data_IF_194249132107
#
_entry.id   IF_194249132107
#
_cell.length_a   1.000
_cell.length_b   1.000
_cell.length_c   1.000
_cell.angle_alpha   90.00
_cell.angle_beta   90.00
_cell.angle_gamma   90.00
#
_symmetry.space_group_name_H-M   'P 1'
#
loop_
_entity.id
_entity.type
_entity.pdbx_description
1 polymer ?
#
# COMPACT_ATOMS: atom_id res chain seq x y z
N UNK A 1 -0.31 12.52 0.11
CA UNK A 1 -1.40 11.96 0.63
C UNK A 1 -2.21 12.85 0.96
N UNK A 2 -3.49 12.42 0.60
CA UNK A 2 -4.57 13.22 0.99
C UNK A 2 -5.07 12.39 2.52
N UNK A 3 -5.59 13.82 3.15
CA UNK A 3 -6.02 13.11 4.78
C UNK A 3 -7.11 12.13 4.66
N UNK A 4 -6.52 10.88 5.75
CA UNK A 4 -7.57 9.95 6.08
C UNK A 4 -8.12 10.62 7.09
N UNK A 5 -9.83 10.03 6.86
CA UNK A 5 -10.93 10.70 7.46
C UNK A 5 -11.32 8.70 8.00
N UNK A 6 -12.33 9.00 8.81
CA UNK A 6 -12.68 8.02 9.74
C UNK A 6 -14.23 7.94 9.94
N UNK A 7 -14.61 6.63 9.19
CA UNK A 7 -15.96 6.53 9.21
C UNK A 7 -16.68 4.90 10.25
N UNK A 8 -16.46 4.93 11.25
CA UNK A 8 -16.33 3.47 11.70
C UNK A 8 -17.34 2.69 11.47
N UNK A 9 -16.86 1.10 11.01
CA UNK A 9 -17.51 0.38 10.83
C UNK A 9 -18.42 -0.30 12.35
N UNK A 10 -19.66 -0.94 11.63
CA UNK A 10 -20.01 -1.59 13.15
C UNK A 10 -19.42 -2.13 13.88
N UNK A 11 -19.50 -2.47 15.09
CA UNK A 11 -18.75 -3.24 16.39
C UNK A 11 -19.01 -5.04 15.70
N UNK A 12 -20.12 -5.48 15.34
CA UNK A 12 -20.01 -6.49 14.84
C UNK A 12 -19.85 -7.28 13.24
N UNK A 13 -18.85 -5.84 12.30
CA UNK A 13 -18.27 -6.70 11.66
C UNK A 13 -16.78 -6.55 11.81
N UNK A 14 -16.30 -6.16 12.67
CA UNK A 14 -14.84 -6.74 12.62
C UNK A 14 -14.36 -7.62 14.29
N UNK A 15 -13.46 -7.91 14.33
CA UNK A 15 -12.46 -9.33 14.86
C UNK A 15 -12.32 -8.18 16.06
N UNK A 16 -11.67 -9.10 17.20
CA UNK A 16 -11.10 -8.43 18.59
C UNK A 16 -9.91 -7.33 18.49
N UNK A 17 -9.54 -6.77 19.23
CA UNK A 17 -8.64 -5.76 19.35
C UNK A 17 -7.20 -6.76 19.00
N UNK A 18 -5.74 -5.95 18.58
CA UNK A 18 -4.70 -7.41 18.09
C UNK A 18 -3.73 -5.89 18.48
N UNK A 19 -2.69 -6.71 18.98
CA UNK A 19 -1.11 -5.78 18.86
C UNK A 19 -0.78 -5.69 17.39
N UNK A 20 0.06 -4.58 17.05
CA UNK A 20 0.17 -3.39 16.06
C UNK A 20 1.44 -4.58 15.57
N UNK A 21 2.31 -5.02 16.06
CA UNK A 21 3.50 -5.41 15.58
C UNK A 21 3.23 -6.69 15.36
N UNK A 22 1.94 -7.72 15.16
CA UNK A 22 1.24 -8.84 14.43
C UNK A 22 1.02 -8.57 13.29
N UNK A 23 0.33 -7.39 12.79
CA UNK A 23 0.69 -6.79 11.55
C UNK A 23 1.63 -7.00 10.35
N UNK A 24 2.01 -7.78 9.12
CA UNK A 24 2.92 -8.45 8.61
C UNK A 24 2.42 -8.56 7.04
N UNK A 25 1.37 -7.87 6.74
CA UNK A 25 0.76 -7.84 5.22
C UNK A 25 -0.16 -6.99 5.29
N UNK A 26 -0.13 -5.94 3.88
CA UNK A 26 -0.82 -5.30 3.63
C UNK A 26 -1.61 -6.25 2.26
N UNK A 27 -3.10 -6.59 1.84
CA UNK A 27 -4.08 -7.13 1.42
C UNK A 27 -4.93 -6.27 0.40
N UNK A 28 -4.39 -6.16 -0.31
CA UNK A 28 -4.90 -5.44 -1.75
C UNK A 28 -6.60 -6.12 -2.08
N UNK A 29 -7.31 -5.32 -2.22
CA UNK A 29 -8.52 -5.88 -2.52
C UNK A 29 -9.04 -4.44 -3.78
N UNK A 30 -10.54 -4.97 -4.29
CA UNK A 30 -11.10 -4.15 -5.07
C UNK A 30 -12.90 -4.61 -4.47
N UNK A 31 -14.02 -3.08 -4.66
CA UNK A 31 -15.14 -3.21 -4.27
C UNK A 31 -15.70 -3.72 -4.85
N UNK A 32 -15.70 -4.04 -6.14
CA UNK A 32 -16.29 -4.80 -7.55
C UNK A 32 -17.41 -4.34 -7.93
N UNK A 33 -18.12 -2.78 -7.23
CA UNK A 33 -18.41 -2.32 -7.52
C UNK A 33 -18.50 -0.93 -8.56
N UNK A 34 -19.36 -0.61 -9.41
CA UNK A 34 -19.37 0.43 -10.82
C UNK A 34 -20.28 1.67 -10.11
N UNK A 35 -18.73 2.55 -10.05
CA UNK A 35 -19.64 4.12 -9.65
C UNK A 35 -19.27 3.77 -7.68
N UNK A 36 -18.80 3.38 -6.97
CA UNK A 36 -18.94 3.66 -5.74
C UNK A 36 -17.55 4.39 -5.36
N UNK A 37 -17.75 5.23 -3.62
CA UNK A 37 -17.00 6.04 -3.37
C UNK A 37 -16.55 5.19 -2.20
N UNK A 38 -15.25 5.43 -1.68
CA UNK A 38 -14.93 5.24 -0.36
C UNK A 38 -16.09 5.40 0.91
N UNK A 39 -16.59 6.62 1.13
CA UNK A 39 -17.27 7.08 1.70
C UNK A 39 -18.48 6.27 1.80
N UNK A 40 -19.25 5.91 0.96
CA UNK A 40 -20.66 5.09 0.46
C UNK A 40 -20.08 3.52 0.99
N UNK A 41 -19.19 2.79 0.49
CA UNK A 41 -18.96 1.61 1.43
C UNK A 41 -18.50 1.89 2.95
N UNK A 42 -17.77 2.79 3.40
CA UNK A 42 -17.51 2.67 5.08
C UNK A 42 -19.14 3.13 5.34
N UNK A 43 -20.07 3.25 4.98
CA UNK A 43 -21.42 3.95 5.18
C UNK A 43 -22.12 2.64 5.17
N UNK A 44 -22.23 1.40 3.91
CA UNK A 44 -22.33 0.11 4.28
C UNK A 44 -22.03 -0.76 5.26
N UNK A 45 -21.32 -0.73 5.69
CA UNK A 45 -20.45 -1.29 6.80
C UNK A 45 -20.83 -0.68 8.15
N UNK A 46 -21.14 0.47 8.16
CA UNK A 46 -21.72 0.92 9.77
C UNK A 46 -23.49 1.21 9.65
N UNK A 47 -23.58 0.76 9.13
CA UNK A 47 -25.82 0.36 8.88
C UNK A 47 -26.29 -1.05 9.79
N UNK A 48 -25.17 -2.14 9.15
CA UNK A 48 -26.12 -3.46 9.48
C UNK A 48 -24.67 -4.58 9.71
N UNK A 49 -25.08 -5.90 10.30
CA UNK A 49 -24.04 -6.80 10.17
C UNK A 49 -23.71 -7.30 8.96
N UNK A 50 -22.54 -7.36 8.49
CA UNK A 50 -22.28 -7.76 7.26
C UNK A 50 -21.75 -8.82 6.95
N UNK A 51 -21.16 -8.93 8.27
CA UNK A 51 -20.14 -10.59 8.56
C UNK A 51 -18.27 -10.74 7.66
N UNK A 52 -18.07 -8.94 7.26
CA UNK A 52 -16.97 -8.28 6.34
C UNK A 52 -16.91 -6.89 7.05
N UNK A 53 -15.29 -6.62 6.37
CA UNK A 53 -15.10 -5.02 6.57
C UNK A 53 -13.84 -5.22 6.19
N UNK A 54 -13.70 -3.82 5.89
CA UNK A 54 -12.27 -3.63 5.62
C UNK A 54 -11.60 -2.45 6.48
N UNK A 55 -10.11 -1.95 6.52
CA UNK A 55 -9.17 -1.23 7.64
C UNK A 55 -9.49 -0.15 6.63
N UNK A 56 -9.63 0.13 5.27
CA UNK A 56 -9.66 1.52 4.80
C UNK A 56 -10.29 1.65 3.08
N UNK A 57 -11.35 2.20 2.72
CA UNK A 57 -11.79 2.20 1.32
C UNK A 57 -11.11 3.80 0.84
N UNK A 58 -10.80 3.53 -0.55
CA UNK A 58 -10.11 4.70 -1.55
C UNK A 58 -10.37 4.44 -2.30
N UNK A 59 -10.94 5.97 -2.70
CA UNK A 59 -11.56 6.69 -4.61
C UNK A 59 -10.62 7.69 -4.20
N UNK A 60 -10.75 8.38 -6.13
CA UNK A 60 -10.11 9.55 -6.18
C UNK A 60 -9.46 10.89 -5.31
N UNK A 61 -10.99 10.93 -4.53
CA UNK A 61 -10.44 12.37 -3.56
C UNK A 61 -10.88 11.35 -1.91
N UNK A 62 -10.63 10.37 -1.81
CA UNK A 62 -11.27 9.95 -0.53
C UNK A 62 -10.01 9.01 0.26
N UNK A 63 -9.67 8.99 1.49
CA UNK A 63 -8.89 8.10 1.96
C UNK A 63 -10.08 7.75 3.05
N UNK A 64 -10.53 6.60 3.38
CA UNK A 64 -11.62 6.40 4.53
C UNK A 64 -11.29 5.41 5.18
N UNK A 65 -11.06 5.60 6.76
CA UNK A 65 -10.23 4.32 7.60
C UNK A 65 -11.76 3.92 8.40
N UNK A 66 -12.45 2.67 8.11
CA UNK A 66 -13.55 1.90 8.50
C UNK A 66 -13.31 1.25 10.24
N UNK A 67 -12.10 0.40 10.08
CA UNK A 67 -11.81 -0.58 10.76
C UNK A 67 -10.23 0.30 11.24
N UNK A 68 -9.71 0.53 12.88
CA UNK A 68 -8.74 1.05 13.29
C UNK A 68 -7.87 0.04 13.37
N UNK A 69 -6.27 -0.05 12.63
CA UNK A 69 -5.50 -1.02 12.56
C UNK A 69 -4.99 -1.81 13.86
N UNK A 70 -5.45 -1.51 14.81
CA UNK A 70 -5.47 -2.46 16.02
C UNK A 70 -6.82 -3.47 16.54
N UNK A 71 -7.65 -3.50 15.27
CA UNK A 71 -8.72 -4.13 15.13
C UNK A 71 -8.39 -4.84 14.27
N UNK A 72 -9.16 -6.23 13.90
CA UNK A 72 -8.92 -7.23 12.77
C UNK A 72 -10.35 -7.34 11.98
N UNK A 73 -9.71 -6.71 10.95
CA UNK A 73 -10.73 -6.49 9.60
C UNK A 73 -11.08 -7.48 9.11
N UNK A 74 -12.05 -8.17 8.67
CA UNK A 74 -12.66 -9.78 8.26
C UNK A 74 -12.91 -9.48 6.35
N UNK A 75 -11.43 -9.26 6.00
CA UNK A 75 -11.54 -9.43 4.56
C UNK A 75 -10.98 -10.67 3.53
N UNK A 76 -9.47 -11.10 4.29
CA UNK A 76 -8.78 -12.17 3.66
C UNK A 76 -9.05 -13.68 4.14
N UNK A 77 -10.84 -13.75 4.74
CA UNK A 77 -10.54 -15.25 4.87
C UNK A 77 -11.48 -16.56 3.51
N UNK A 78 -11.84 -17.72 4.26
CA UNK A 78 -12.06 -18.67 3.06
C UNK A 78 -11.49 -19.49 2.85
N UNK A 79 -11.75 -20.47 2.36
CA UNK A 79 -10.84 -21.75 1.86
C UNK A 79 -10.47 -21.24 0.04
N UNK A 80 -9.17 -22.29 0.40
CA UNK A 80 -8.44 -22.20 -1.01
C UNK A 80 -9.03 -22.43 -2.11
N UNK A 81 -8.91 -21.56 -3.47
CA UNK A 81 -9.34 -21.97 -4.44
C UNK A 81 -9.10 -22.88 -5.10
N UNK A 82 -9.75 -24.13 -5.85
CA UNK A 82 -8.86 -25.37 -6.37
C UNK A 82 -8.10 -25.28 -7.36
N UNK A 83 -8.64 -23.79 -8.35
CA UNK A 83 -7.58 -23.68 -9.36
C UNK A 83 -5.67 -22.83 -9.14
N UNK A 84 -5.71 -22.46 -7.91
CA UNK A 84 -4.79 -21.85 -7.44
C UNK A 84 -3.70 -22.55 -8.51
N UNK A 85 -3.64 -23.60 -8.61
CA UNK A 85 -2.02 -24.69 -9.61
C UNK A 85 -1.87 -23.79 -10.78
N UNK A 86 -3.01 -23.47 -10.93
CA UNK A 86 -3.14 -22.88 -13.11
C UNK A 86 -2.87 -21.68 -12.88
N UNK A 87 -3.35 -20.55 -11.66
CA UNK A 87 -4.02 -19.17 -11.78
C UNK A 87 -2.60 -18.48 -10.92
N UNK A 88 -1.76 -19.41 -10.06
CA UNK A 88 -0.58 -18.45 -9.95
C UNK A 88 -1.10 -18.30 -7.71
N UNK A 89 -2.65 -18.71 -7.72
CA UNK A 89 -2.85 -17.86 -6.33
C UNK A 89 -2.98 -18.50 -5.55
N UNK A 90 -3.42 -18.08 -4.26
CA UNK A 90 -3.21 -19.19 -2.92
C UNK A 90 -2.09 -19.29 -2.37
N UNK A 91 -0.64 -18.05 -2.61
CA UNK A 91 0.79 -18.95 -2.44
C UNK A 91 1.00 -18.16 -0.47
N UNK A 92 -0.06 -17.40 -0.31
CA UNK A 92 0.22 -17.00 0.92
C UNK A 92 -0.92 -17.74 2.27
N UNK A 93 -1.78 -18.87 1.52
CA UNK A 93 -2.58 -19.03 2.21
C UNK A 93 -2.51 -20.03 3.16
N UNK A 94 -3.20 -20.22 4.06
CA UNK A 94 -2.68 -20.63 5.76
C UNK A 94 -1.60 -19.48 6.41
N UNK A 95 -0.91 -18.69 5.59
CA UNK A 95 0.28 -17.80 6.43
C UNK A 95 -0.43 -16.30 6.37
N UNK A 96 -0.94 -15.62 5.38
CA UNK A 96 -1.64 -14.37 5.58
C UNK A 96 -3.31 -14.46 5.87
N UNK A 97 -3.61 -13.60 7.15
CA UNK A 97 -4.98 -13.93 7.43
C UNK A 97 -5.38 -12.55 8.27
N UNK A 98 -6.89 -12.32 8.47
CA UNK A 98 -7.18 -10.97 9.03
C UNK A 98 -6.63 -10.72 10.24
N UNK A 99 -6.05 -11.20 11.35
CA UNK A 99 -4.95 -10.84 12.54
C UNK A 99 -3.85 -10.76 11.85
N UNK A 100 -3.24 -11.05 10.74
CA UNK A 100 -1.82 -10.37 10.53
C UNK A 100 -1.81 -9.31 9.44
N UNK A 101 -3.32 -8.93 9.06
CA UNK A 101 -2.68 -8.04 8.04
C UNK A 101 -3.96 -6.62 7.89
N UNK A 102 -3.30 -5.41 7.51
CA UNK A 102 -4.42 -4.28 6.53
C UNK A 102 -5.00 -4.76 5.62
N UNK A 103 -6.33 -4.58 5.79
CA UNK A 103 -7.27 -4.64 4.69
C UNK A 103 -7.18 -3.23 3.87
N UNK A 104 -7.06 -2.90 2.27
CA UNK A 104 -7.53 -1.93 2.00
C UNK A 104 -8.39 -2.41 0.72
N UNK A 105 -9.50 -1.90 0.29
CA UNK A 105 -10.35 -1.48 -0.95
C UNK A 105 -10.54 -0.66 -1.92
N UNK A 106 -9.78 -0.71 -2.95
CA UNK A 106 -9.86 0.41 -4.22
C UNK A 106 -11.52 0.13 -4.58
N UNK A 107 -11.89 1.58 -4.41
CA UNK A 107 -12.99 2.04 -5.21
C UNK A 107 -13.02 2.32 -6.29
N UNK A 108 -14.05 2.01 -7.53
CA UNK A 108 -13.96 2.58 -8.32
C UNK A 108 -15.54 3.95 -8.76
N UNK A 109 -15.06 4.92 -8.58
CA UNK A 109 -15.86 6.02 -8.62
C UNK A 109 -16.42 6.55 -10.13
N UNK A 110 -16.32 5.91 -11.01
CA UNK A 110 -16.66 6.27 -12.05
C UNK A 110 -17.63 5.04 -12.57
N UNK A 111 -19.03 5.56 -13.08
CA UNK A 111 -19.93 4.65 -13.60
C UNK A 111 -19.97 4.59 -14.94
N UNK A 112 -19.23 3.72 -15.08
CA UNK A 112 -19.14 3.90 -16.43
C UNK A 112 -19.14 2.02 -16.90
N UNK A 113 -19.66 1.16 -16.45
CA UNK A 113 -19.98 -0.21 -17.12
C UNK A 113 -18.67 -0.83 -17.10
N UNK A 114 -17.48 0.06 -16.83
CA UNK A 114 -16.01 -0.95 -16.44
C UNK A 114 -15.77 -0.96 -15.01
N UNK A 115 -15.20 -1.50 -14.25
CA UNK A 115 -14.85 -2.08 -12.88
C UNK A 115 -13.31 -1.70 -12.50
N UNK A 116 -12.45 -0.32 -12.89
CA UNK A 116 -11.67 -0.31 -12.20
C UNK A 116 -11.02 0.88 -11.75
N UNK A 117 -10.49 1.30 -11.02
CA UNK A 117 -9.86 2.16 -10.16
C UNK A 117 -9.23 3.47 -11.53
N UNK A 118 -9.34 4.36 -10.82
CA UNK A 118 -8.95 5.64 -11.50
C UNK A 118 -8.06 5.94 -10.81
N UNK A 119 -6.82 6.19 -11.95
CA UNK A 119 -5.16 6.63 -11.62
C UNK A 119 -5.06 7.73 -10.58
N UNK A 120 -6.34 8.46 -10.27
CA UNK A 120 -6.05 9.35 -8.86
C UNK A 120 -6.23 7.96 -7.65
N UNK A 121 -7.50 7.48 -7.90
CA UNK A 121 -7.53 6.74 -6.78
C UNK A 121 -6.24 5.70 -6.85
N UNK A 122 -5.45 5.31 -7.41
CA UNK A 122 -4.52 4.10 -7.52
C UNK A 122 -3.24 5.10 -6.98
N UNK A 123 -2.91 6.29 -7.39
CA UNK A 123 -2.37 7.21 -6.62
C UNK A 123 -2.78 7.57 -4.87
N UNK A 124 -3.76 7.08 -4.73
CA UNK A 124 -3.93 7.55 -3.05
C UNK A 124 -4.09 6.07 -2.53
N UNK A 125 -4.23 5.25 -3.38
CA UNK A 125 -3.60 4.07 -2.33
C UNK A 125 -1.88 3.67 -2.44
N UNK A 126 -1.56 4.24 -3.57
CA UNK A 126 -0.09 3.77 -3.31
C UNK A 126 0.67 4.69 -1.92
N UNK A 127 0.41 5.86 -1.98
CA UNK A 127 0.65 6.80 -0.82
C UNK A 127 0.44 5.83 0.53
N UNK A 128 -1.14 5.56 0.64
CA UNK A 128 -1.46 5.34 1.43
C UNK A 128 -0.44 3.52 2.11
N UNK A 129 -0.47 2.89 1.08
CA UNK A 129 0.74 1.78 1.13
C UNK A 129 1.96 1.80 1.51
N UNK A 130 2.48 2.79 0.77
CA UNK A 130 3.51 3.24 1.68
C UNK A 130 3.69 3.67 3.30
N UNK A 131 2.99 4.59 3.41
CA UNK A 131 2.80 4.97 4.76
C UNK A 131 2.56 3.92 5.54
N UNK A 132 1.82 2.83 5.42
CA UNK A 132 1.46 1.64 6.25
C UNK A 132 2.57 0.86 6.17
N UNK A 133 3.37 0.54 4.87
CA UNK A 133 4.55 0.13 4.61
C UNK A 133 6.14 0.43 6.11
N UNK A 134 6.07 1.50 6.15
CA UNK A 134 6.97 2.27 6.78
C UNK A 134 6.25 2.30 8.32
N UNK A 135 4.98 2.76 8.57
CA UNK A 135 4.05 2.38 9.62
C UNK A 135 4.94 1.17 10.69
N UNK A 136 4.86 0.19 9.83
CA UNK A 136 4.78 -1.35 10.48
C UNK A 136 5.92 -2.10 10.21
N UNK A 137 7.20 -1.39 9.18
CA UNK A 137 7.82 -2.78 8.66
C UNK A 137 7.50 -3.23 8.13
N UNK A 138 7.04 -2.86 6.71
CA UNK A 138 6.43 -4.29 6.00
C UNK A 138 6.85 -4.17 4.88
N UNK A 139 7.70 -5.48 4.41
CA UNK A 139 8.59 -5.17 3.37
C UNK A 139 7.61 -5.09 1.67
N UNK A 140 7.90 -4.84 0.57
CA UNK A 140 7.35 -4.76 -0.38
C UNK A 140 6.53 -6.57 -1.10
N UNK A 141 7.62 -7.27 -0.49
CA UNK A 141 6.67 -8.52 -0.79
C UNK A 141 5.59 -9.17 -0.18
N UNK A 142 5.42 -8.74 0.80
CA UNK A 142 4.12 -9.15 1.45
C UNK A 142 3.24 -7.79 1.60
N UNK A 143 3.10 -7.02 0.48
CA UNK A 143 2.13 -6.02 -0.12
C UNK A 143 1.73 -7.12 -0.92
N UNK A 144 0.37 -8.03 -0.95
CA UNK A 144 -0.18 -8.90 -1.23
C UNK A 144 -1.89 -8.47 -1.97
N UNK A 145 -2.25 -9.52 -2.84
CA UNK A 145 -3.88 -9.34 -3.38
C UNK A 145 -4.53 -10.52 -2.53
N UNK A 146 -5.65 -10.25 -2.44
CA UNK A 146 -6.42 -11.35 -1.70
C UNK A 146 -6.58 -12.35 -2.78
N UNK A 147 -6.09 -12.21 -3.68
CA UNK A 147 -6.14 -13.21 -5.12
C UNK A 147 -4.80 -14.40 -4.23
N UNK A 148 -3.49 -13.44 -3.90
CA UNK A 148 -2.21 -14.20 -3.09
C UNK A 148 -2.44 -15.21 -2.10
N UNK A 149 -3.56 -14.76 -1.42
CA UNK A 149 -4.17 -15.41 0.04
C UNK A 149 -4.66 -16.88 -0.42
N UNK A 150 -5.99 -16.56 -1.26
CA UNK A 150 -6.27 -18.00 -1.33
C UNK A 150 -7.24 -18.12 -2.77
N UNK A 151 -6.32 -16.95 -3.89
CA UNK A 151 -6.97 -17.88 -5.61
C UNK A 151 -8.18 -16.87 -5.56
N UNK A 152 -9.07 -16.67 -4.99
CA UNK A 152 -9.91 -15.33 -5.01
C UNK A 152 -9.31 -14.26 -5.97
N UNK A 153 -10.34 -14.11 -7.71
CA UNK A 153 -9.74 -12.79 -8.15
C UNK A 153 -10.24 -11.87 -7.60
N UNK A 154 -9.35 -11.40 -7.20
CA UNK A 154 -9.66 -9.96 -5.81
C UNK A 154 -8.05 -9.28 -5.91
N UNK A 155 -7.95 -7.78 -6.15
CA UNK A 155 -8.59 -7.34 -7.25
C UNK A 155 -8.47 -8.07 -8.58
N UNK A 156 -9.51 -8.24 -9.53
CA UNK A 156 -10.17 -9.24 -10.61
C UNK A 156 -9.20 -8.49 -11.74
N UNK A 157 -9.13 -7.13 -11.90
CA UNK A 157 -7.97 -6.49 -12.83
C UNK A 157 -6.20 -6.48 -12.89
N UNK A 158 -6.09 -7.22 -11.70
CA UNK A 158 -4.67 -7.59 -11.37
C UNK A 158 -4.49 -9.30 -11.08
N UNK A 159 -5.50 -10.04 -10.98
CA UNK A 159 -5.50 -11.58 -10.85
C UNK A 159 -6.21 -12.55 -11.77
N UNK A 160 -5.06 -13.42 -11.77
CA UNK A 160 -5.70 -14.91 -12.64
C UNK A 160 -4.94 -14.88 -13.63
N UNK A 161 -4.57 -13.81 -14.76
CA UNK A 161 -3.51 -14.26 -15.89
C UNK A 161 -2.69 -13.50 -16.22
N UNK A 162 -1.17 -13.59 -17.27
CA UNK A 162 -0.42 -13.02 -17.44
C UNK A 162 -0.35 -11.73 -17.29
N UNK A 163 -0.81 -10.96 -17.95
CA UNK A 163 -2.03 -9.72 -18.32
C UNK A 163 -2.16 -8.81 -17.05
N UNK A 164 -2.73 -9.47 -16.35
CA UNK A 164 -3.12 -8.52 -15.03
C UNK A 164 -2.69 -8.69 -14.44
N UNK A 165 -1.36 -9.88 -13.81
CA UNK A 165 -0.71 -10.12 -13.16
C UNK A 165 0.91 -8.79 -13.24
N UNK A 166 0.96 -8.00 -14.94
CA UNK A 166 1.71 -7.96 -15.08
C UNK A 166 1.28 -6.08 -14.66
N UNK A 167 0.06 -5.82 -14.50
CA UNK A 167 -0.70 -4.66 -14.01
C UNK A 167 -0.14 -4.90 -12.60
N UNK A 168 -0.31 -6.02 -11.92
CA UNK A 168 0.12 -5.97 -10.42
C UNK A 168 1.46 -5.38 -10.46
N UNK A 169 2.66 -6.19 -10.91
CA UNK A 169 3.81 -5.61 -11.19
C UNK A 169 3.90 -4.20 -11.30
N UNK A 170 3.36 -3.34 -12.19
CA UNK A 170 3.33 -2.67 -12.38
C UNK A 170 3.28 -1.75 -10.89
N UNK A 171 2.02 -2.08 -10.65
CA UNK A 171 1.47 -1.37 -9.17
C UNK A 171 2.69 -1.40 -8.24
N UNK A 172 2.62 -2.53 -8.09
CA UNK A 172 3.94 -2.93 -6.84
C UNK A 172 5.09 -2.34 -7.71
N UNK A 173 5.92 -1.78 -8.36
CA UNK A 173 7.26 -0.88 -8.89
C UNK A 173 6.40 0.46 -9.02
N UNK A 174 5.41 1.08 -8.29
CA UNK A 174 5.05 2.35 -7.57
C UNK A 174 5.26 2.31 -6.14
N UNK A 175 4.97 1.59 -5.67
CA UNK A 175 5.70 1.15 -3.74
C UNK A 175 7.19 1.77 -3.70
N UNK A 176 7.93 1.04 -4.86
CA UNK A 176 9.39 1.51 -4.45
C UNK A 176 9.48 2.90 -4.86
N UNK A 177 10.46 3.53 -3.35
CA UNK A 177 10.87 4.67 -3.85
C UNK A 177 12.07 5.01 -4.96
N UNK A 178 11.54 5.58 -6.23
CA UNK A 178 12.28 6.06 -7.29
C UNK A 178 13.51 7.08 -7.18
N UNK A 179 14.35 5.62 -7.86
CA UNK A 179 15.57 6.61 -7.97
C UNK A 179 15.93 6.94 -9.09
N UNK A 180 15.94 8.42 -9.51
CA UNK A 180 15.94 9.14 -10.26
C UNK A 180 17.69 9.73 -10.67
N UNK A 181 18.50 9.95 -11.22
CA UNK A 181 19.42 10.30 -12.08
C UNK A 181 18.88 12.24 -12.29
N UNK A 182 20.04 12.39 -11.45
CA UNK A 182 19.99 14.20 -10.90
C UNK A 182 21.10 14.78 -10.84
N UNK A 183 20.72 15.65 -12.02
CA UNK A 183 22.00 16.53 -12.43
C UNK A 183 22.31 18.07 -11.19
N UNK A 184 23.36 17.54 -10.03
CA UNK A 184 23.72 18.82 -9.17
C UNK A 184 24.97 19.38 -9.73
N UNK A 185 24.84 21.05 -9.15
CA UNK A 185 26.36 21.60 -9.34
C UNK A 185 26.82 21.57 -8.12
N UNK A 186 27.97 21.14 -7.95
CA UNK A 186 29.04 21.44 -6.61
C UNK A 186 30.35 21.75 -7.53
N UNK A 187 30.74 23.19 -6.38
CA UNK A 187 31.95 24.21 -6.82
C UNK A 187 31.66 24.21 -8.58
N UNK A 188 30.77 24.79 -8.71
CA UNK A 188 31.17 24.83 -10.45
C UNK A 188 30.82 23.56 -11.80
N UNK A 189 31.27 22.61 -11.06
CA UNK A 189 31.02 21.56 -11.65
C UNK A 189 29.68 20.27 -11.61
N UNK A 190 29.21 20.51 -13.30
CA UNK A 190 28.04 19.36 -12.70
C UNK A 190 28.11 17.60 -12.68
N UNK A 191 27.72 17.58 -11.73
CA UNK A 191 27.76 15.73 -11.46
C UNK A 191 26.32 15.37 -11.59
N UNK A 192 26.22 13.92 -11.72
CA UNK A 192 24.84 13.44 -12.01
C UNK A 192 25.44 12.42 -11.04
N UNK A 193 23.99 12.39 -10.26
CA UNK A 193 23.71 11.83 -8.45
C UNK A 193 22.68 10.79 -8.73
N UNK A 194 22.54 9.51 -7.84
CA UNK A 194 21.65 9.31 -7.56
C UNK A 194 20.45 10.02 -6.45
N UNK A 195 19.25 10.27 -7.08
CA UNK A 195 18.23 11.14 -6.32
C UNK A 195 16.84 10.64 -6.09
N UNK A 196 16.35 10.44 -5.09
CA UNK A 196 14.43 10.48 -4.81
C UNK A 196 14.01 11.67 -4.64
N UNK A 197 13.12 11.99 -5.55
CA UNK A 197 12.31 13.12 -5.52
C UNK A 197 10.86 12.56 -4.71
N UNK A 198 10.93 13.43 -3.34
CA UNK A 198 9.70 13.18 -2.29
C UNK A 198 8.85 13.95 -1.65
N UNK A 199 7.65 14.36 -1.71
CA UNK A 199 7.07 15.58 -1.19
C UNK A 199 7.63 17.09 -1.22
N UNK A 200 7.98 17.08 -3.01
CA UNK A 200 8.56 18.07 -3.30
C UNK A 200 10.11 18.63 -3.26
N UNK A 201 10.99 17.42 -2.47
CA UNK A 201 12.16 17.71 -2.41
C UNK A 201 12.83 16.64 -3.01
N UNK A 202 14.37 16.97 -3.32
CA UNK A 202 15.22 16.58 -3.96
C UNK A 202 15.82 15.05 -2.74
N UNK A 203 16.14 14.21 -2.57
CA UNK A 203 16.97 13.79 -1.50
C UNK A 203 18.27 13.07 -2.30
N UNK A 204 19.59 13.69 -2.28
CA UNK A 204 20.68 12.85 -2.62
C UNK A 204 21.41 12.18 -1.36
N UNK A 205 22.14 11.58 -2.07
CA UNK A 205 23.30 10.58 -0.43
C UNK A 205 24.14 11.81 -0.35
N UNK A 206 24.42 11.79 0.84
CA UNK A 206 25.30 12.50 0.88
C UNK A 206 27.01 12.18 0.57
N UNK A 207 27.10 11.15 0.79
CA UNK A 207 28.63 10.52 -0.15
C UNK A 207 28.58 11.13 -1.65
N UNK A 208 27.29 11.12 -2.25
CA UNK A 208 27.67 11.47 -3.55
C UNK A 208 28.10 13.08 -3.83
N UNK A 209 28.04 14.12 -2.01
CA UNK A 209 28.51 15.31 -1.75
C UNK A 209 30.01 15.66 -1.98
N UNK A 210 30.94 14.59 -1.58
CA UNK A 210 31.74 14.27 -0.98
C UNK A 210 33.34 15.10 -1.87
N UNK A 211 33.01 15.62 -2.90
CA UNK A 211 33.67 16.59 -3.79
C UNK A 211 33.82 18.17 -3.11
N UNK A 212 32.76 18.22 -2.06
CA UNK A 212 32.43 18.99 -1.60
C UNK A 212 32.30 19.34 0.32
N UNK A 213 32.04 18.31 0.33
CA UNK A 213 32.02 17.96 2.03
C UNK A 213 33.48 17.02 2.73
N UNK A 214 33.74 16.98 3.77
CA UNK A 214 34.36 15.84 4.07
C UNK A 214 33.43 15.45 5.31
N UNK A 215 32.74 14.12 5.22
CA UNK A 215 31.79 13.39 5.78
C UNK A 215 32.41 12.33 6.72
N UNK A 216 32.14 12.76 8.10
CA UNK A 216 32.83 11.83 8.99
C UNK A 216 31.64 11.02 9.72
N UNK A 217 31.81 9.72 9.96
CA UNK A 217 30.69 9.13 10.44
C UNK A 217 31.44 8.19 11.70
N UNK A 218 30.82 8.73 13.22
CA UNK A 218 31.62 8.24 14.09
C UNK A 218 30.20 6.65 14.81
N UNK A 219 31.00 5.59 14.65
CA UNK A 219 30.24 4.10 15.01
C UNK A 219 29.77 4.38 16.14
N UNK A 220 30.57 5.01 17.63
CA UNK A 220 29.82 4.47 18.90
C UNK A 220 29.21 5.80 19.19
N UNK A 221 29.01 6.86 18.71
CA UNK A 221 28.02 8.23 18.92
C UNK A 221 26.56 7.62 17.70
N UNK A 222 26.81 7.10 16.39
CA UNK A 222 26.19 7.13 15.41
C UNK A 222 25.81 8.88 14.90
N UNK A 223 27.20 9.92 15.11
CA UNK A 223 26.45 11.12 14.29
C UNK A 223 27.87 10.70 13.43
N UNK A 224 26.62 11.67 12.74
CA UNK A 224 27.33 12.19 11.06
C UNK A 224 27.83 13.90 11.45
N UNK A 225 29.34 14.01 10.78
CA UNK A 225 29.85 15.01 11.08
C UNK A 225 29.92 15.44 9.55
N UNK A 226 29.79 16.73 9.19
CA UNK A 226 29.61 17.55 7.49
C UNK A 226 30.40 18.79 7.93
N UNK A 227 31.41 18.40 7.19
CA UNK A 227 31.90 20.19 6.86
C UNK A 227 32.48 20.83 5.50
N UNK A 228 32.53 21.55 5.15
CA UNK A 228 32.66 21.97 4.03
C UNK A 228 34.48 22.05 3.42
N UNK A 229 34.59 21.60 2.68
CA UNK A 229 36.00 21.57 2.40
C UNK A 229 36.51 22.80 2.28
#
# INVERSE_FOLDING_TARGET
MIAISKYPALRCNYGNARALNTIKYIAIHYTANDGDTALSNAKYFARRNRGASAHYFVDSNNIVQSVEDNYVAWSVGGSKYSDCSKTGGGKFYGVCNNSNSINIELCDDIKNGNIYPTEATINNVVDLVRTLMKKYNIGIDNVIRHFDVNGKRCPAYWSGDNQKNAKWQEFKSRLEEQVVKQNIKINGKIKTVDAINKDGYTYVKIRDLSDALIIEYNKETKLITVKTK
#
